data_IF_855604964892
#
_entry.id   IF_855604964892
#
_cell.length_a   1.000
_cell.length_b   1.000
_cell.length_c   1.000
_cell.angle_alpha   90.00
_cell.angle_beta   90.00
_cell.angle_gamma   90.00
#
_symmetry.space_group_name_H-M   'P 1'
#
loop_
_entity.id
_entity.type
_entity.pdbx_description
1 polymer ?
#
# COMPACT_ATOMS: atom_id res chain seq x y z
N UNK A 1 -34.55 -0.71 13.46
CA UNK A 1 -33.90 -0.14 13.43
C UNK A 1 -33.35 0.89 12.88
N UNK A 2 -32.67 2.62 13.38
CA UNK A 2 -32.45 3.37 12.29
C UNK A 2 -31.39 3.19 11.56
N UNK A 3 -31.25 3.23 10.07
CA UNK A 3 -30.11 3.37 9.11
C UNK A 3 -29.27 4.33 9.78
N UNK A 4 -28.15 3.68 9.58
CA UNK A 4 -26.44 4.60 9.95
C UNK A 4 -26.36 5.23 8.96
N UNK A 5 -25.86 6.70 9.61
CA UNK A 5 -25.62 7.33 8.27
C UNK A 5 -24.30 8.01 8.33
N UNK A 6 -23.16 7.21 7.58
CA UNK A 6 -22.13 7.00 7.45
C UNK A 6 -21.69 8.33 6.03
N UNK A 7 -20.51 8.77 6.42
CA UNK A 7 -19.49 9.55 5.70
C UNK A 7 -18.27 8.75 5.14
N UNK A 8 -17.78 9.02 4.37
CA UNK A 8 -16.75 7.86 3.47
C UNK A 8 -15.51 8.80 3.34
N UNK A 9 -14.12 8.79 3.74
CA UNK A 9 -13.11 9.40 3.59
C UNK A 9 -12.03 8.78 2.91
N UNK A 10 -11.38 8.97 1.79
CA UNK A 10 -10.89 8.27 0.78
C UNK A 10 -10.23 9.02 -0.57
N UNK A 11 -8.98 8.03 -1.08
CA UNK A 11 -8.50 8.93 -2.19
C UNK A 11 -8.21 7.77 -3.44
N UNK A 12 -7.27 6.54 -3.13
CA UNK A 12 -6.57 5.95 -3.90
C UNK A 12 -7.66 4.85 -4.38
N UNK A 13 -7.74 4.09 -5.09
CA UNK A 13 -7.96 3.16 -6.07
C UNK A 13 -8.34 2.14 -4.78
N UNK A 14 -7.45 1.69 -4.12
CA UNK A 14 -7.71 0.77 -2.48
C UNK A 14 -8.77 1.46 -2.00
N UNK A 15 -9.47 2.67 -2.16
CA UNK A 15 -10.50 2.97 -0.89
C UNK A 15 -11.35 3.07 -1.75
N UNK A 16 -11.19 3.78 -3.16
CA UNK A 16 -12.51 3.38 -4.19
C UNK A 16 -12.94 1.83 -4.07
N UNK A 17 -12.69 0.95 -4.53
CA UNK A 17 -12.99 -0.05 -4.64
C UNK A 17 -13.37 -0.55 -3.12
N UNK A 18 -12.99 -0.30 -1.91
CA UNK A 18 -13.68 -0.23 -0.66
C UNK A 18 -15.31 0.33 -0.46
N UNK A 19 -15.26 1.51 -1.12
CA UNK A 19 -16.21 2.33 -1.11
C UNK A 19 -17.41 1.65 -2.27
N UNK A 20 -17.32 1.25 -3.45
CA UNK A 20 -17.87 0.62 -4.62
C UNK A 20 -18.49 0.03 -3.66
N UNK A 21 -17.49 -1.82 -2.88
CA UNK A 21 -18.45 -2.58 -2.44
C UNK A 21 -19.43 -2.47 -1.62
N UNK A 22 -19.60 -0.86 -0.61
CA UNK A 22 -20.59 -0.52 0.28
C UNK A 22 -21.60 -0.11 -0.04
N UNK A 23 -21.66 0.84 -1.25
CA UNK A 23 -22.73 1.06 -2.21
C UNK A 23 -23.28 0.36 -2.70
N UNK A 24 -22.61 -1.02 -3.35
CA UNK A 24 -23.33 -2.49 -3.53
C UNK A 24 -24.36 -3.10 -2.64
N UNK A 25 -23.91 -2.58 -1.31
CA UNK A 25 -24.63 -3.49 -0.54
C UNK A 25 -25.97 -3.06 -0.39
N UNK A 26 -27.20 -3.39 -0.40
CA UNK A 26 -28.66 -3.03 -0.40
C UNK A 26 -28.94 -3.48 0.84
N UNK A 27 -29.26 -2.91 1.81
CA UNK A 27 -29.18 -2.40 2.95
C UNK A 27 -29.53 -1.77 3.29
N UNK A 28 -30.53 -1.97 4.58
CA UNK A 28 -31.65 -0.74 5.45
C UNK A 28 -30.60 -0.43 6.29
N UNK A 29 -29.49 -0.98 6.56
CA UNK A 29 -29.36 -0.83 7.96
C UNK A 29 -28.20 0.14 7.87
N UNK A 30 -27.65 0.87 7.12
CA UNK A 30 -26.83 1.98 6.11
C UNK A 30 -26.81 3.05 5.26
N UNK A 31 -26.22 3.60 5.19
CA UNK A 31 -26.37 4.79 3.82
C UNK A 31 -25.29 5.17 3.85
N UNK A 32 -24.39 5.64 2.61
CA UNK A 32 -23.22 6.68 2.48
C UNK A 32 -23.45 7.87 2.61
N UNK A 33 -23.89 9.02 3.00
CA UNK A 33 -24.51 9.92 2.93
C UNK A 33 -23.36 11.46 2.17
N UNK A 34 -22.45 11.24 2.54
CA UNK A 34 -20.92 11.94 1.88
C UNK A 34 -19.94 11.40 1.85
N UNK A 35 -18.80 11.89 1.27
CA UNK A 35 -17.87 11.36 0.71
C UNK A 35 -16.72 12.41 0.85
N UNK A 36 -15.21 12.32 1.32
CA UNK A 36 -14.22 13.59 1.63
C UNK A 36 -13.22 12.50 0.46
N UNK A 37 -12.77 13.18 -0.14
CA UNK A 37 -11.78 12.74 -0.83
C UNK A 37 -10.48 14.26 -1.04
N UNK A 38 -9.47 13.85 -1.84
CA UNK A 38 -8.38 15.08 -1.90
C UNK A 38 -8.50 15.67 -2.91
N UNK A 39 -8.62 16.99 -3.17
CA UNK A 39 -8.44 17.80 -4.22
C UNK A 39 -7.86 17.24 -5.54
N UNK A 40 -8.21 17.15 -6.54
CA UNK A 40 -7.49 16.90 -7.79
C UNK A 40 -6.31 17.58 -8.02
N UNK A 41 -5.44 16.44 -8.56
CA UNK A 41 -3.98 17.17 -8.73
C UNK A 41 -3.48 16.95 -10.30
N UNK A 42 -2.56 18.06 -10.97
CA UNK A 42 -2.26 17.89 -11.68
C UNK A 42 -1.45 16.54 -12.14
N UNK A 43 -1.28 15.89 -13.46
CA UNK A 43 -0.69 14.55 -13.54
C UNK A 43 -0.63 14.84 -15.30
N UNK A 44 0.11 13.70 -15.72
CA UNK A 44 1.03 13.45 -16.99
C UNK A 44 1.31 14.40 -17.67
N UNK A 45 1.69 14.09 -18.79
CA UNK A 45 2.73 15.33 -19.35
C UNK A 45 2.13 16.59 -20.26
N UNK A 46 0.55 16.90 -19.76
CA UNK A 46 -0.41 17.92 -19.67
C UNK A 46 -0.79 18.49 -19.03
N UNK A 47 -0.30 17.61 -17.83
CA UNK A 47 -0.78 18.61 -16.32
C UNK A 47 -2.21 18.49 -16.23
N UNK A 48 -3.37 17.52 -16.43
CA UNK A 48 -4.23 18.37 -16.41
C UNK A 48 -4.73 17.56 -14.86
N UNK A 49 -5.65 18.13 -14.77
CA UNK A 49 -6.45 18.07 -13.55
C UNK A 49 -7.25 16.89 -13.79
N UNK A 50 -6.92 15.87 -12.19
CA UNK A 50 -6.88 14.51 -12.60
C UNK A 50 -8.19 14.48 -10.94
N UNK A 51 -9.05 13.94 -11.26
CA UNK A 51 -10.08 13.86 -9.76
C UNK A 51 -9.77 12.63 -9.15
N UNK A 52 -9.68 12.59 -7.89
CA UNK A 52 -9.29 10.84 -7.33
C UNK A 52 -10.09 9.90 -8.03
N UNK A 53 -10.13 8.21 -7.34
CA UNK A 53 -11.01 7.68 -8.16
C UNK A 53 -12.41 8.04 -7.40
N UNK A 54 -12.06 7.78 -5.60
CA UNK A 54 -13.16 7.96 -4.74
C UNK A 54 -14.41 9.33 -5.62
N UNK A 55 -13.83 10.35 -5.63
CA UNK A 55 -14.11 11.59 -6.59
C UNK A 55 -15.15 11.39 -7.22
N UNK A 56 -14.51 10.01 -8.50
CA UNK A 56 -15.80 10.02 -10.01
C UNK A 56 -16.80 9.10 -9.30
N UNK A 57 -16.21 8.00 -8.76
CA UNK A 57 -17.43 7.00 -8.01
C UNK A 57 -18.67 7.85 -7.07
N UNK A 58 -17.87 8.63 -6.13
CA UNK A 58 -19.24 9.57 -5.50
C UNK A 58 -20.14 10.13 -6.58
N UNK A 59 -19.69 11.18 -7.29
CA UNK A 59 -20.46 11.47 -8.41
C UNK A 59 -21.26 10.89 -8.98
N UNK A 60 -20.55 10.18 -9.54
CA UNK A 60 -21.73 8.63 -10.47
C UNK A 60 -22.81 8.48 -9.56
N UNK A 61 -22.51 7.95 -8.06
CA UNK A 61 -23.79 7.97 -7.18
C UNK A 61 -24.90 8.83 -6.56
N UNK A 62 -24.12 10.19 -7.30
CA UNK A 62 -24.98 11.30 -6.74
C UNK A 62 -25.03 11.52 -5.41
N UNK A 63 -23.66 11.36 -4.88
CA UNK A 63 -23.41 11.09 -3.47
C UNK A 63 -22.30 12.86 -3.35
N UNK A 64 -22.97 13.85 -2.19
CA UNK A 64 -21.94 14.72 -2.25
C UNK A 64 -20.90 14.76 -1.72
N UNK A 65 -20.21 15.12 -2.74
CA UNK A 65 -18.03 14.83 -2.69
C UNK A 65 -18.21 16.80 -1.91
N UNK A 66 -16.72 16.26 -1.30
CA UNK A 66 -16.16 17.30 -0.43
C UNK A 66 -14.12 17.01 -0.85
N UNK A 67 -13.80 18.10 -1.18
CA UNK A 67 -12.59 18.52 -0.99
C UNK A 67 -11.78 18.92 -0.92
N UNK A 68 -11.60 19.31 0.69
CA UNK A 68 -11.00 20.10 1.16
C UNK A 68 -9.53 20.13 0.95
N UNK A 69 -8.57 21.52 0.96
CA UNK A 69 -7.38 21.68 0.89
C UNK A 69 -6.80 21.20 2.40
N UNK A 70 -7.44 21.77 3.03
CA UNK A 70 -7.06 21.56 4.58
C UNK A 70 -8.65 21.52 5.34
N UNK A 71 -8.10 20.66 6.80
CA UNK A 71 -9.64 21.17 7.63
C UNK A 71 -8.84 21.95 8.58
N UNK A 72 -8.08 22.80 7.96
CA UNK A 72 -7.34 24.03 9.57
C UNK A 72 -8.46 25.63 9.11
N UNK A 73 -8.89 25.59 7.15
CA UNK A 73 -9.93 26.63 7.24
C UNK A 73 -11.18 27.09 7.40
N UNK A 74 -11.83 27.69 8.12
CA UNK A 74 -13.67 27.16 8.10
C UNK A 74 -14.10 27.04 7.08
N UNK A 75 -14.88 25.76 7.15
CA UNK A 75 -15.82 25.50 6.05
C UNK A 75 -17.33 24.57 6.80
N UNK A 76 -18.09 25.36 7.01
CA UNK A 76 -19.19 25.82 8.41
C UNK A 76 -19.89 24.21 7.63
N UNK A 77 -20.12 24.53 6.31
CA UNK A 77 -20.59 23.43 5.67
C UNK A 77 -20.51 21.59 5.91
N UNK A 78 -19.20 21.82 5.51
CA UNK A 78 -18.41 20.46 5.59
C UNK A 78 -18.34 19.81 7.56
N UNK A 79 -18.77 20.84 8.46
CA UNK A 79 -18.47 20.31 9.47
C UNK A 79 -20.38 20.40 10.16
N UNK A 80 -21.19 20.92 9.32
CA UNK A 80 -22.86 20.64 9.37
C UNK A 80 -22.88 19.18 9.38
N UNK A 81 -21.86 18.86 7.86
CA UNK A 81 -22.64 17.92 7.30
C UNK A 81 -21.85 16.28 8.03
N UNK A 82 -20.84 16.62 8.74
CA UNK A 82 -20.06 15.95 9.27
C UNK A 82 -20.69 15.19 10.73
N UNK A 83 -21.36 16.31 11.04
CA UNK A 83 -22.14 16.09 12.56
C UNK A 83 -23.46 15.83 12.23
N UNK A 84 -23.96 15.52 10.97
CA UNK A 84 -24.86 14.79 10.88
C UNK A 84 -24.42 13.39 10.79
N UNK A 85 -23.30 12.92 11.17
CA UNK A 85 -23.40 11.38 10.55
C UNK A 85 -23.44 10.59 11.87
N UNK A 86 -23.41 9.09 11.85
CA UNK A 86 -23.54 8.29 12.71
C UNK A 86 -21.93 7.79 13.00
N UNK A 87 -21.24 8.37 11.78
CA UNK A 87 -19.75 6.99 11.84
C UNK A 87 -19.22 7.68 10.28
N UNK A 88 -17.73 7.90 10.22
CA UNK A 88 -17.03 7.87 9.21
C UNK A 88 -15.92 7.14 8.99
N UNK A 89 -16.40 6.59 7.91
CA UNK A 89 -14.94 5.71 7.40
C UNK A 89 -13.63 5.74 6.82
N UNK A 90 -12.41 5.99 7.11
CA UNK A 90 -11.10 6.07 6.37
C UNK A 90 -10.43 5.41 5.86
N UNK A 91 -10.63 5.50 4.82
CA UNK A 91 -9.11 4.55 3.80
C UNK A 91 -8.48 5.44 3.18
N UNK A 92 -6.93 4.92 3.73
CA UNK A 92 -6.23 5.95 2.30
C UNK A 92 -6.30 7.62 2.40
N UNK A 93 -6.72 8.52 2.95
CA UNK A 93 -7.32 9.63 2.62
C UNK A 93 -5.99 10.54 2.40
N UNK A 94 -5.23 10.56 3.20
CA UNK A 94 -3.79 11.19 2.81
C UNK A 94 -3.81 13.03 3.06
N UNK A 95 -4.91 13.07 4.16
CA UNK A 95 -4.87 14.24 4.98
C UNK A 95 -4.97 14.01 6.62
N UNK A 96 -4.45 14.38 7.58
CA UNK A 96 -4.02 14.71 8.87
C UNK A 96 -5.97 15.15 9.19
N UNK A 97 -7.06 14.29 9.76
CA UNK A 97 -8.42 14.69 10.46
C UNK A 97 -8.04 14.96 11.40
N UNK A 98 -8.52 16.79 12.10
CA UNK A 98 -7.51 17.27 13.33
C UNK A 98 -8.96 16.65 14.58
N UNK A 99 -8.20 16.53 16.03
CA UNK A 99 -9.46 16.07 16.84
C UNK A 99 -10.78 16.89 16.89
N UNK A 100 -11.03 18.29 16.19
CA UNK A 100 -12.15 18.92 16.53
C UNK A 100 -13.21 18.41 14.86
N UNK A 101 -12.44 17.59 13.93
CA UNK A 101 -13.48 17.10 13.00
C UNK A 101 -13.23 15.75 13.05
N UNK A 102 -12.47 14.67 13.85
CA UNK A 102 -12.98 13.02 14.47
C UNK A 102 -14.18 13.05 15.37
N UNK A 103 -14.23 13.92 16.22
CA UNK A 103 -15.19 14.36 16.96
C UNK A 103 -16.65 14.61 17.07
N UNK A 104 -16.88 14.64 15.48
CA UNK A 104 -18.20 15.58 15.39
C UNK A 104 -19.19 14.16 14.48
N UNK A 105 -18.75 12.94 14.06
CA UNK A 105 -19.52 12.12 13.29
C UNK A 105 -19.70 11.42 15.23
N UNK A 106 -21.49 10.64 15.31
CA UNK A 106 -21.97 10.90 16.77
C UNK A 106 -20.82 9.12 17.47
N UNK A 107 -20.57 8.29 16.16
CA UNK A 107 -19.41 7.12 17.31
C UNK A 107 -17.76 7.55 16.21
N UNK A 108 -17.65 8.89 16.09
CA UNK A 108 -16.40 9.10 15.68
C UNK A 108 -15.81 8.46 14.42
N UNK A 109 -14.30 8.13 13.89
CA UNK A 109 -14.29 7.79 13.04
C UNK A 109 -13.53 6.42 12.91
N UNK A 110 -13.31 5.46 11.86
CA UNK A 110 -13.27 4.42 11.88
C UNK A 110 -12.30 4.39 10.88
N UNK A 111 -10.84 4.01 11.27
CA UNK A 111 -9.90 4.04 9.68
C UNK A 111 -9.50 2.48 9.29
N UNK A 112 -9.92 1.93 8.24
CA UNK A 112 -9.32 0.71 7.65
C UNK A 112 -8.08 0.66 7.63
N UNK A 113 -6.86 0.41 8.24
CA UNK A 113 -5.60 0.45 8.25
C UNK A 113 -4.99 -1.22 8.20
N UNK A 114 -4.41 -1.19 6.72
CA UNK A 114 -3.92 -2.67 6.62
C UNK A 114 -2.55 -3.31 6.66
N UNK A 115 -2.29 -3.71 8.17
CA UNK A 115 -1.19 -3.83 9.03
C UNK A 115 -1.89 -4.41 10.08
N UNK A 116 -1.56 -5.14 10.45
CA UNK A 116 -1.66 -6.32 12.47
C UNK A 116 -1.14 -4.77 13.69
N UNK A 117 -1.81 -3.97 13.84
CA UNK A 117 -1.08 -3.14 14.84
C UNK A 117 -0.75 -3.52 16.05
N UNK A 118 -0.06 -2.99 16.54
CA UNK A 118 0.54 -1.80 16.78
C UNK A 118 1.86 -2.09 15.29
N UNK A 119 2.17 -3.01 14.87
CA UNK A 119 3.06 -3.10 13.70
C UNK A 119 2.57 -2.51 12.39
N UNK A 120 3.35 -1.52 11.90
CA UNK A 120 3.85 -0.53 10.69
C UNK A 120 2.17 0.59 10.85
N UNK A 121 2.22 0.68 11.94
CA UNK A 121 1.93 2.05 11.77
C UNK A 121 2.24 2.78 10.94
N UNK A 122 1.42 3.87 9.98
CA UNK A 122 1.80 5.00 9.25
C UNK A 122 1.52 4.48 7.60
N UNK A 123 2.08 5.37 6.30
CA UNK A 123 1.93 5.22 5.46
C UNK A 123 1.94 4.37 4.47
N UNK A 124 2.49 3.64 4.52
CA UNK A 124 3.53 2.49 3.71
C UNK A 124 3.03 1.08 4.40
N UNK A 125 2.04 0.69 5.29
CA UNK A 125 2.24 -0.80 5.56
C UNK A 125 1.99 -1.96 5.02
N UNK A 126 2.06 -1.88 3.95
CA UNK A 126 1.91 -2.93 2.87
C UNK A 126 3.42 -3.16 2.37
N UNK A 127 3.94 -2.29 2.23
CA UNK A 127 5.44 -2.21 1.69
C UNK A 127 6.51 -2.62 2.72
N UNK A 128 6.16 -2.35 3.76
CA UNK A 128 6.91 -2.72 4.57
C UNK A 128 7.15 -3.39 5.46
N UNK A 129 6.39 -4.27 5.27
CA UNK A 129 5.45 -5.81 6.23
C UNK A 129 6.64 -6.28 5.05
N UNK A 130 6.40 -6.55 3.56
CA UNK A 130 6.70 -7.57 2.69
C UNK A 130 8.34 -6.77 2.49
N UNK A 131 8.70 -5.78 2.68
CA UNK A 131 10.24 -5.71 2.66
C UNK A 131 10.66 -6.36 3.62
N UNK A 132 10.42 -5.87 5.17
CA UNK A 132 10.67 -6.86 6.50
C UNK A 132 11.13 -8.19 6.33
N UNK A 133 10.04 -8.54 5.54
CA UNK A 133 10.45 -10.07 5.01
C UNK A 133 9.75 -10.57 6.02
N UNK A 134 8.05 -9.73 6.55
CA UNK A 134 6.96 -10.81 7.57
C UNK A 134 6.63 -11.86 7.13
N UNK A 135 6.19 -12.65 8.00
CA UNK A 135 5.57 -13.89 7.57
C UNK A 135 4.05 -13.60 7.53
N UNK A 136 3.69 -12.68 8.02
CA UNK A 136 1.85 -12.12 8.01
C UNK A 136 1.55 -10.84 8.29
N UNK A 137 0.57 -10.15 7.97
CA UNK A 137 -0.06 -9.03 7.83
C UNK A 137 -1.54 -9.38 7.90
N UNK A 138 -2.45 -8.46 7.98
CA UNK A 138 -3.58 -7.99 8.23
C UNK A 138 -4.26 -6.83 8.04
N UNK A 139 -5.52 -6.70 8.51
CA UNK A 139 -6.32 -5.64 8.29
C UNK A 139 -6.91 -5.43 9.79
N UNK A 140 -6.56 -3.58 10.31
CA UNK A 140 -7.15 -3.36 11.70
C UNK A 140 -8.08 -2.43 11.33
N UNK A 141 -9.30 -2.73 11.76
CA UNK A 141 -11.05 -1.33 11.72
C UNK A 141 -10.35 -0.65 13.66
N UNK A 142 -9.98 0.38 13.25
CA UNK A 142 -9.27 1.25 14.60
C UNK A 142 -9.95 2.51 14.53
N UNK A 143 -10.67 3.00 15.97
CA UNK A 143 -11.05 4.19 16.06
C UNK A 143 -9.88 5.12 15.93
N UNK A 144 -10.02 6.15 14.83
CA UNK A 144 -9.31 7.21 15.02
C UNK A 144 -9.06 8.32 16.29
N UNK A 145 -8.10 8.51 16.80
CA UNK A 145 -7.57 9.17 17.44
C UNK A 145 -6.58 10.60 16.70
N UNK A 146 -5.97 11.11 17.87
CA UNK A 146 -5.39 12.17 17.44
C UNK A 146 -3.63 12.28 16.59
N UNK A 147 -3.31 10.90 17.57
CA UNK A 147 -2.12 10.48 17.10
C UNK A 147 -2.09 9.32 15.93
N UNK A 148 -1.38 9.30 14.91
CA UNK A 148 -1.68 8.30 13.54
C UNK A 148 -1.41 6.64 14.05
N UNK A 149 -2.64 6.09 13.65
CA UNK A 149 -3.19 4.61 13.96
C UNK A 149 -2.69 3.96 15.49
N UNK A 150 -2.62 4.90 16.13
CA UNK A 150 -2.71 4.51 17.86
C UNK A 150 -3.80 4.29 18.52
N UNK A 151 -4.72 4.54 18.16
CA UNK A 151 -6.27 4.17 18.14
C UNK A 151 -6.57 2.92 18.48
N UNK A 152 -7.63 2.69 19.48
CA UNK A 152 -7.86 0.60 19.83
C UNK A 152 -8.57 0.58 18.20
N UNK A 153 -8.13 -1.05 18.67
CA UNK A 153 -8.29 -1.80 17.56
C UNK A 153 -10.31 -2.30 17.99
N UNK A 154 -11.09 -2.01 17.00
CA UNK A 154 -12.29 -2.93 16.91
C UNK A 154 -12.20 -4.05 16.03
N UNK A 155 -11.72 -4.72 15.63
CA UNK A 155 -11.65 -5.86 14.83
C UNK A 155 -10.37 -5.78 14.00
N UNK A 156 -10.06 -6.72 13.57
CA UNK A 156 -8.67 -7.12 13.01
C UNK A 156 -8.78 -8.64 12.29
N UNK A 157 -8.17 -8.78 11.21
CA UNK A 157 -8.12 -10.20 10.45
C UNK A 157 -6.69 -10.16 10.06
N UNK A 158 -5.77 -11.69 9.63
CA UNK A 158 -4.34 -11.56 9.45
C UNK A 158 -4.75 -12.72 8.27
N UNK A 159 -3.45 -12.77 7.72
CA UNK A 159 -3.56 -13.05 6.41
C UNK A 159 -1.58 -13.58 6.28
N UNK A 160 -1.70 -14.61 6.12
CA UNK A 160 0.09 -15.20 5.59
C UNK A 160 0.24 -13.73 4.36
N UNK A 161 1.61 -13.66 4.35
CA UNK A 161 2.50 -13.38 3.04
C UNK A 161 3.32 -14.62 2.45
N UNK A 162 2.75 -14.68 1.36
CA UNK A 162 3.18 -15.97 0.83
C UNK A 162 5.01 -15.30 0.20
N UNK A 163 5.88 -16.30 -0.02
CA UNK A 163 7.42 -15.75 -0.71
C UNK A 163 7.21 -15.13 -2.13
N UNK A 164 6.33 -15.53 -2.55
CA UNK A 164 6.21 -14.68 -4.13
C UNK A 164 5.25 -13.63 -4.18
N UNK A 165 4.33 -13.47 -3.00
CA UNK A 165 3.62 -12.08 -2.90
C UNK A 165 4.48 -10.90 -3.30
N UNK A 166 3.99 -9.99 -4.15
CA UNK A 166 3.85 -8.57 -4.61
C UNK A 166 3.44 -7.80 -3.59
N UNK A 167 3.51 -6.55 -3.54
CA UNK A 167 2.57 -5.45 -3.31
C UNK A 167 1.60 -5.58 -4.48
N UNK A 168 1.41 -5.90 -5.08
CA UNK A 168 -0.44 -6.15 -5.78
C UNK A 168 -1.22 -7.35 -5.57
N UNK A 169 -0.73 -8.47 -5.04
CA UNK A 169 -1.36 -9.47 -4.95
C UNK A 169 -1.29 -9.34 -3.50
N UNK A 170 -0.91 -8.85 -2.69
CA UNK A 170 -1.07 -8.68 -1.16
C UNK A 170 -1.72 -7.47 -0.90
N UNK A 171 -2.02 -6.45 -2.04
CA UNK A 171 -3.11 -5.16 -1.42
C UNK A 171 -4.14 -6.18 -2.51
N UNK A 172 -4.42 -6.83 -3.02
CA UNK A 172 -5.69 -7.26 -3.52
C UNK A 172 -6.30 -8.15 -2.06
N UNK A 173 -5.38 -9.23 -1.99
CA UNK A 173 -5.95 -9.42 -0.56
C UNK A 173 -6.13 -8.86 0.40
N UNK A 174 -5.48 -8.17 0.84
CA UNK A 174 -5.87 -7.17 1.81
C UNK A 174 -7.14 -6.11 1.73
N UNK A 175 -7.60 -6.08 0.34
CA UNK A 175 -8.66 -5.24 -0.13
C UNK A 175 -9.67 -5.92 0.09
N UNK A 176 -9.53 -7.60 0.20
CA UNK A 176 -10.98 -8.23 0.35
C UNK A 176 -11.12 -8.51 1.51
N UNK A 177 -9.96 -8.42 1.95
CA UNK A 177 -10.39 -9.07 3.96
C UNK A 177 -10.64 -7.46 4.12
N UNK A 178 -10.52 -6.34 3.73
CA UNK A 178 -11.51 -5.00 4.27
C UNK A 178 -12.35 -4.66 3.96
N UNK A 179 -12.69 -5.40 2.59
CA UNK A 179 -14.54 -5.14 2.30
C UNK A 179 -15.19 -5.75 3.29
N UNK A 180 -14.76 -7.55 3.75
CA UNK A 180 -15.33 -7.76 4.07
C UNK A 180 -15.51 -7.94 6.14
N UNK A 181 -14.22 -7.22 6.75
CA UNK A 181 -14.30 -6.76 7.70
C UNK A 181 -15.19 -5.47 8.46
N UNK A 182 -15.02 -4.63 6.80
CA UNK A 182 -15.66 -3.77 7.17
C UNK A 182 -17.56 -3.37 7.21
N UNK A 183 -17.72 -4.29 5.89
CA UNK A 183 -19.15 -4.79 5.93
C UNK A 183 -19.70 -5.53 7.51
N UNK A 184 -18.87 -6.67 8.04
CA UNK A 184 -19.51 -7.24 9.16
C UNK A 184 -19.26 -6.44 10.11
N UNK A 185 -18.58 -4.94 10.43
CA UNK A 185 -18.42 -4.49 11.66
C UNK A 185 -19.87 -3.23 11.51
N UNK A 186 -19.99 -2.94 10.21
CA UNK A 186 -21.63 -2.28 10.04
C UNK A 186 -22.71 -3.19 10.52
N UNK A 187 -22.55 -4.34 10.06
CA UNK A 187 -23.80 -5.52 10.54
C UNK A 187 -24.22 -5.31 11.98
N UNK A 188 -22.85 -5.53 12.54
CA UNK A 188 -23.02 -5.73 14.07
C UNK A 188 -22.91 -4.74 14.85
N UNK A 189 -22.95 -3.37 14.70
CA UNK A 189 -23.18 -1.98 14.82
C UNK A 189 -22.36 -2.06 16.86
N UNK A 190 -21.23 -2.73 16.72
CA UNK A 190 -20.41 -3.13 18.10
C UNK A 190 -20.47 -2.08 18.89
N UNK A 191 -20.32 -0.91 18.43
CA UNK A 191 -20.10 0.88 18.97
C UNK A 191 -22.06 1.38 18.85
N UNK A 192 -22.87 0.95 18.90
CA UNK A 192 -24.01 0.74 19.22
C UNK A 192 -24.91 -0.07 20.36
N UNK A 193 -24.19 -1.31 20.78
CA UNK A 193 -24.17 -2.05 21.22
C UNK A 193 -24.13 -2.01 22.78
N UNK A 194 -22.49 -1.07 22.72
CA UNK A 194 -22.00 -0.65 23.77
C UNK A 194 -20.46 -1.51 23.78
N UNK A 195 -20.09 -2.27 23.09
CA UNK A 195 -18.78 -2.74 22.76
C UNK A 195 -17.72 -1.61 23.13
N UNK A 196 -16.45 -2.19 23.64
CA UNK A 196 -15.29 -1.62 23.80
C UNK A 196 -14.54 -1.92 22.80
N UNK A 197 -13.42 -1.03 22.01
CA UNK A 197 -12.15 -1.24 21.21
C UNK A 197 -11.20 -1.82 22.20
N UNK A 198 -10.64 -2.75 21.70
CA UNK A 198 -8.91 -3.30 22.49
C UNK A 198 -7.97 -1.96 22.09
N UNK A 199 -7.58 -1.51 23.20
CA UNK A 199 -6.13 -1.18 23.07
C UNK A 199 -5.32 -1.48 22.74
N UNK A 200 -4.17 -0.59 22.18
CA UNK A 200 -3.01 -1.34 20.87
C UNK A 200 -2.18 -1.80 22.27
N UNK A 201 -1.59 -2.90 21.98
CA UNK A 201 -0.22 -2.95 22.86
C UNK A 201 0.69 -1.74 22.53
N UNK A 202 1.60 -1.19 23.74
CA UNK A 202 3.09 -0.68 23.08
C UNK A 202 4.44 -1.70 23.18
N UNK A 203 4.39 -2.61 22.98
CA UNK A 203 5.84 -3.25 22.33
C UNK A 203 4.96 -4.14 20.71
N UNK A 204 6.13 -3.81 20.10
CA UNK A 204 6.23 -4.15 18.93
C UNK A 204 5.59 -3.00 17.74
N UNK A 205 5.78 -2.12 18.26
CA UNK A 205 5.37 -0.44 17.17
C UNK A 205 6.28 -0.78 16.79
N UNK A 206 6.23 -0.62 14.96
CA UNK A 206 6.72 -0.23 14.04
C UNK A 206 5.99 0.79 13.46
N UNK A 207 7.29 1.77 12.63
CA UNK A 207 6.62 3.10 11.97
C UNK A 207 6.56 2.39 10.31
N UNK A 208 5.79 2.55 9.73
CA UNK A 208 5.67 2.32 8.22
C UNK A 208 5.65 3.67 7.22
N UNK A 209 6.82 4.35 7.36
CA UNK A 209 7.29 5.43 7.05
C UNK A 209 6.86 5.40 5.06
N UNK A 210 6.69 6.62 4.45
CA UNK A 210 6.49 6.92 3.22
C UNK A 210 7.61 6.20 2.91
N UNK A 211 7.53 5.45 1.45
CA UNK A 211 8.68 5.07 0.56
C UNK A 211 9.61 6.26 -0.22
N UNK A 212 10.48 6.64 0.30
CA UNK A 212 11.42 7.39 -0.60
C UNK A 212 12.52 7.10 -1.64
N UNK A 213 12.41 8.04 -2.98
CA UNK A 213 12.95 7.88 -4.04
C UNK A 213 14.24 7.17 -4.04
N UNK A 214 14.82 7.43 -2.94
CA UNK A 214 16.63 7.03 -2.77
C UNK A 214 16.39 5.39 -2.27
N UNK A 215 15.48 5.28 -1.38
CA UNK A 215 15.23 3.60 -1.27
C UNK A 215 14.92 2.52 -2.02
N UNK A 216 14.11 3.23 -3.62
CA UNK A 216 14.32 2.19 -4.46
C UNK A 216 15.15 1.92 -5.18
N UNK A 217 16.54 2.13 -4.70
CA UNK A 217 17.73 1.77 -5.50
C UNK A 217 18.25 0.64 -4.32
N UNK A 218 18.36 -0.32 -5.70
CA UNK A 218 19.09 -1.67 -5.67
C UNK A 218 20.29 -1.63 -4.65
N UNK A 219 20.91 -1.56 -3.68
CA UNK A 219 22.17 -2.03 -3.02
C UNK A 219 22.71 -4.00 -3.17
N UNK A 220 23.49 -4.01 -4.11
CA UNK A 220 23.90 -5.58 -4.61
C UNK A 220 24.59 -6.20 -3.60
N UNK A 221 24.99 -5.37 -1.94
CA UNK A 221 25.88 -5.88 -0.83
C UNK A 221 25.37 -6.35 -0.34
N UNK A 222 23.39 -6.05 -0.63
CA UNK A 222 22.85 -6.55 0.77
C UNK A 222 22.72 -7.98 0.24
N UNK A 223 21.66 -8.53 1.26
CA UNK A 223 21.42 -9.99 1.42
C UNK A 223 20.45 -10.25 0.40
N UNK A 224 20.61 -11.84 -0.18
CA UNK A 224 19.14 -12.11 -1.34
C UNK A 224 18.24 -11.92 -1.02
N UNK A 225 17.51 -12.06 0.58
CA UNK A 225 16.62 -12.55 1.01
C UNK A 225 16.05 -10.47 0.95
N UNK A 226 16.71 -10.04 1.49
CA UNK A 226 16.97 -7.98 1.76
C UNK A 226 16.06 -8.07 0.08
N UNK A 227 16.98 -8.33 -0.77
CA UNK A 227 16.80 -7.46 -2.55
C UNK A 227 15.95 -8.47 -2.82
N UNK A 228 15.83 -9.35 -2.36
CA UNK A 228 14.01 -10.47 -3.36
C UNK A 228 12.90 -9.25 -2.59
N UNK A 229 13.09 -9.71 -1.27
CA UNK A 229 11.71 -8.61 -0.21
C UNK A 229 11.67 -7.50 -0.94
N UNK A 230 12.97 -6.21 -1.70
CA UNK A 230 12.43 -5.16 -1.79
C UNK A 230 11.97 -4.71 -3.07
N UNK A 231 12.63 -5.88 -3.93
CA UNK A 231 11.37 -5.80 -5.18
C UNK A 231 10.07 -6.63 -5.33
N UNK A 232 10.22 -7.23 -4.30
CA UNK A 232 8.85 -7.41 -4.33
C UNK A 232 7.91 -6.47 -3.76
N UNK A 233 8.41 -6.02 -2.65
CA UNK A 233 7.48 -5.07 -2.23
C UNK A 233 7.16 -3.60 -3.04
N UNK A 234 7.83 -3.01 -3.26
CA UNK A 234 8.39 -2.14 -4.78
C UNK A 234 7.32 -2.22 -5.95
N UNK A 235 7.00 -3.77 -6.28
CA UNK A 235 6.48 -3.64 -7.42
C UNK A 235 4.86 -3.67 -7.48
N UNK A 236 4.31 -2.81 -8.30
CA UNK A 236 4.61 -2.52 -9.41
C UNK A 236 5.13 -1.01 -9.13
N UNK A 237 4.74 -0.48 -8.29
CA UNK A 237 5.02 0.93 -7.87
C UNK A 237 5.43 0.86 -6.20
N UNK A 238 6.65 1.55 -6.07
CA UNK A 238 7.29 2.64 -6.91
C UNK A 238 8.22 2.08 -8.17
N UNK A 239 8.42 0.87 -8.16
CA UNK A 239 9.45 0.01 -8.36
C UNK A 239 11.03 0.00 -8.25
N UNK A 240 11.84 -1.04 -7.73
CA UNK A 240 13.12 -0.91 -7.54
C UNK A 240 14.21 0.15 -8.96
N UNK A 241 15.30 0.19 -8.86
CA UNK A 241 16.29 0.33 -9.97
C UNK A 241 17.58 0.11 -9.66
N UNK A 242 18.57 -0.18 -10.28
CA UNK A 242 20.39 -0.38 -10.27
C UNK A 242 20.33 0.32 -11.92
N UNK A 243 21.63 0.73 -11.63
CA UNK A 243 22.09 1.64 -12.86
C UNK A 243 22.51 0.24 -13.77
N UNK A 244 23.52 0.48 -15.16
CA UNK A 244 23.31 0.22 -16.01
C UNK A 244 24.43 0.64 -17.03
N UNK A 245 25.61 1.13 -16.84
CA UNK A 245 26.22 2.18 -16.90
C UNK A 245 25.41 3.70 -16.46
N UNK A 246 24.97 4.82 -17.57
CA UNK A 246 24.48 5.84 -17.06
C UNK A 246 22.78 5.45 -17.15
N UNK A 247 22.92 4.04 -17.69
CA UNK A 247 21.20 4.32 -17.86
C UNK A 247 20.99 3.43 -16.62
N UNK A 248 19.26 3.98 -16.41
CA UNK A 248 18.76 3.25 -14.99
C UNK A 248 17.55 1.97 -15.41
N UNK A 249 18.09 1.41 -14.78
CA UNK A 249 16.96 0.14 -15.05
C UNK A 249 16.15 -0.50 -14.07
N UNK A 250 14.91 -0.72 -14.25
CA UNK A 250 14.35 -1.03 -13.09
C UNK A 250 14.17 -2.26 -13.10
N UNK A 251 13.75 -3.04 -11.72
CA UNK A 251 13.72 -4.82 -12.01
C UNK A 251 12.39 -5.22 -11.34
N UNK A 252 11.85 -6.19 -11.44
CA UNK A 252 10.80 -7.26 -11.44
C UNK A 252 10.95 -8.60 -11.05
N UNK A 253 9.68 -9.20 -10.81
CA UNK A 253 9.75 -10.82 -10.26
C UNK A 253 11.22 -11.10 -10.16
N UNK A 254 11.53 -11.03 -8.98
CA UNK A 254 12.74 -12.19 -8.52
C UNK A 254 12.21 -13.18 -8.28
N UNK A 255 14.01 -14.16 -8.59
CA UNK A 255 13.42 -15.52 -8.38
C UNK A 255 14.76 -15.53 -7.20
N UNK A 256 14.13 -16.38 -6.34
CA UNK A 256 14.87 -16.49 -5.15
C UNK A 256 15.61 -17.79 -5.50
N UNK A 257 17.09 -17.70 -5.63
CA UNK A 257 17.72 -19.32 -6.49
C UNK A 257 18.81 -19.70 -4.98
N UNK A 258 18.45 -20.30 -3.86
CA UNK A 258 19.19 -21.12 -3.18
C UNK A 258 20.50 -21.31 -3.94
N UNK A 259 21.67 -20.49 -3.23
CA UNK A 259 23.12 -20.96 -3.45
C UNK A 259 23.82 -21.71 -1.68
N UNK A 260 24.25 -22.63 -2.36
CA UNK A 260 25.50 -23.55 -1.57
C UNK A 260 26.08 -22.04 -0.93
N UNK A 261 26.68 -22.68 0.18
CA UNK A 261 27.34 -22.06 1.12
C UNK A 261 28.74 -21.74 0.41
N UNK A 262 28.96 -22.33 -0.98
CA UNK A 262 30.26 -22.03 -2.15
C UNK A 262 29.77 -20.79 -3.24
N UNK A 263 28.79 -20.33 -3.39
CA UNK A 263 28.32 -20.24 -4.51
C UNK A 263 29.05 -18.67 -5.67
N UNK A 264 29.20 -17.80 -4.56
CA UNK A 264 29.98 -16.46 -4.72
C UNK A 264 31.51 -17.07 -4.13
N UNK A 265 32.48 -17.03 -5.23
CA UNK A 265 34.01 -16.98 -5.26
C UNK A 265 34.29 -15.84 -4.19
N UNK A 266 35.35 -16.02 -3.34
CA UNK A 266 36.02 -15.15 -2.37
C UNK A 266 36.68 -13.92 -4.08
N UNK A 267 36.34 -12.22 -3.87
CA UNK A 267 36.68 -11.66 -4.45
C UNK A 267 35.60 -11.36 -5.98
N UNK A 268 34.70 -11.86 -5.87
CA UNK A 268 33.20 -11.44 -6.72
C UNK A 268 32.87 -10.30 -6.78
N UNK A 269 33.33 -9.35 -7.75
CA UNK A 269 32.21 -8.39 -7.26
C UNK A 269 30.77 -8.51 -7.37
N UNK A 270 30.25 -7.55 -6.35
CA UNK A 270 28.79 -7.59 -6.61
C UNK A 270 27.85 -6.68 -7.54
N UNK A 271 26.89 -7.25 -7.78
CA UNK A 271 26.40 -6.78 -8.97
C UNK A 271 26.89 -7.66 -10.62
N UNK A 272 27.73 -8.12 -10.92
CA UNK A 272 28.39 -9.27 -11.57
C UNK A 272 26.63 -9.52 -12.10
N UNK A 273 26.85 -9.81 -13.31
CA UNK A 273 25.68 -10.52 -14.18
C UNK A 273 26.13 -11.77 -14.69
N UNK A 274 26.20 -13.14 -13.79
CA UNK A 274 26.50 -14.26 -14.15
C UNK A 274 24.93 -14.73 -15.48
N UNK A 275 25.26 -15.22 -16.80
CA UNK A 275 24.79 -15.03 -17.80
C UNK A 275 25.29 -16.80 -17.96
N UNK A 276 24.35 -17.15 -17.93
CA UNK A 276 23.66 -19.30 -18.23
C UNK A 276 22.86 -18.69 -19.58
N UNK A 277 23.10 -19.40 -20.84
CA UNK A 277 22.26 -19.15 -22.06
C UNK A 277 21.36 -20.34 -21.71
N UNK A 278 20.18 -19.89 -21.98
CA UNK A 278 18.92 -20.56 -21.95
C UNK A 278 17.99 -20.26 -20.62
N UNK A 279 18.13 -19.20 -20.19
CA UNK A 279 17.25 -18.86 -18.64
C UNK A 279 16.20 -18.14 -18.86
N UNK A 280 15.26 -17.93 -18.21
CA UNK A 280 14.20 -17.30 -17.66
C UNK A 280 14.63 -16.18 -17.50
N UNK A 281 15.71 -16.16 -16.36
CA UNK A 281 16.41 -14.74 -15.43
C UNK A 281 17.71 -14.71 -15.67
N UNK A 282 17.53 -13.54 -14.93
CA UNK A 282 19.26 -13.07 -15.61
C UNK A 282 19.87 -13.02 -14.04
N UNK A 283 21.07 -14.03 -13.66
CA UNK A 283 21.64 -13.88 -12.50
C UNK A 283 22.62 -13.12 -11.56
N UNK A 284 22.87 -12.69 -10.36
CA UNK A 284 23.00 -11.70 -10.28
C UNK A 284 23.37 -12.00 -8.93
N UNK A 285 24.78 -11.52 -8.38
CA UNK A 285 25.56 -11.82 -7.56
C UNK A 285 25.16 -10.65 -6.18
N UNK A 286 25.15 -11.45 -5.23
CA UNK A 286 24.80 -10.20 -4.40
C UNK A 286 25.34 -10.60 -2.70
N UNK A 287 25.42 -9.96 -2.03
CA UNK A 287 26.26 -10.00 -0.57
C UNK A 287 26.33 -11.35 0.06
N UNK A 288 25.14 -12.88 -0.62
CA UNK A 288 25.54 -14.08 0.17
C UNK A 288 25.65 -14.97 -0.95
N UNK A 289 25.57 -14.67 -1.91
CA UNK A 289 24.96 -15.48 -3.23
C UNK A 289 24.18 -14.91 -4.56
N UNK A 290 23.53 -15.36 -5.22
CA UNK A 290 23.10 -15.36 -6.23
C UNK A 290 21.30 -15.13 -6.36
N UNK A 291 20.93 -13.88 -6.78
CA UNK A 291 19.43 -13.66 -7.06
C UNK A 291 19.19 -13.83 -8.68
N UNK A 292 18.23 -14.20 -9.01
CA UNK A 292 17.32 -14.38 -10.20
C UNK A 292 16.45 -13.14 -10.62
N UNK A 293 16.77 -12.54 -11.80
CA UNK A 293 15.60 -11.34 -12.38
C UNK A 293 14.86 -11.73 -13.32
N UNK A 294 13.63 -11.49 -13.61
CA UNK A 294 13.25 -11.92 -15.02
C UNK A 294 12.75 -10.71 -16.02
N UNK A 295 12.30 -9.68 -15.17
CA UNK A 295 11.98 -8.27 -15.69
C UNK A 295 12.59 -7.17 -15.67
N UNK A 296 13.06 -6.71 -16.91
CA UNK A 296 13.84 -5.41 -17.20
C UNK A 296 12.92 -4.35 -17.88
N UNK A 297 13.16 -3.20 -17.11
CA UNK A 297 13.13 -1.84 -17.94
C UNK A 297 13.79 -0.85 -17.50
N UNK A 298 14.23 -0.12 -18.70
CA UNK A 298 14.96 1.18 -19.42
C UNK A 298 13.87 2.20 -19.01
N UNK A 299 14.20 3.41 -18.41
CA UNK A 299 13.85 4.81 -17.90
C UNK A 299 12.71 4.86 -19.41
N UNK A 300 11.56 5.22 -19.00
CA UNK A 300 10.72 5.85 -20.54
C UNK A 300 10.23 4.11 -21.50
N UNK A 301 11.07 2.97 -21.54
CA UNK A 301 10.67 2.08 -22.11
C UNK A 301 9.82 1.19 -21.79
N UNK A 302 9.40 -0.14 -22.29
CA UNK A 302 8.13 -0.69 -21.84
C UNK A 302 9.11 -2.21 -20.67
N UNK A 303 8.74 -2.84 -20.67
CA UNK A 303 9.01 -4.14 -19.77
C UNK A 303 9.42 -5.26 -20.61
N UNK A 304 10.45 -5.74 -20.49
CA UNK A 304 11.07 -6.85 -21.30
C UNK A 304 12.01 -8.00 -20.81
N UNK A 305 11.41 -9.13 -21.07
CA UNK A 305 11.91 -10.58 -20.43
C UNK A 305 13.41 -9.94 -19.98
N UNK A 306 14.50 -10.85 -19.31
CA UNK A 306 15.45 -10.98 -19.02
C UNK A 306 16.53 -11.50 -20.30
N UNK A 307 15.95 -12.35 -21.67
CA UNK A 307 16.44 -12.79 -22.48
C UNK A 307 16.91 -11.63 -23.77
N UNK A 308 15.62 -11.06 -23.55
CA UNK A 308 15.36 -9.46 -24.48
C UNK A 308 16.35 -8.79 -23.78
N UNK A 309 16.48 -8.58 -22.47
CA UNK A 309 17.27 -7.00 -22.14
C UNK A 309 18.71 -7.74 -22.30
N UNK A 310 18.82 -9.04 -21.74
CA UNK A 310 20.61 -9.35 -22.67
C UNK A 310 20.68 -8.85 -24.18
N UNK A 311 19.70 -9.64 -25.31
CA UNK A 311 20.18 -9.71 -26.72
C UNK A 311 20.37 -8.25 -27.21
N UNK A 312 19.11 -7.33 -26.41
CA UNK A 312 19.42 -5.94 -26.64
C UNK A 312 20.62 -5.12 -26.35
N UNK A 313 20.99 -5.45 -25.18
CA UNK A 313 22.43 -4.66 -24.49
C UNK A 313 23.86 -4.93 -25.14
N UNK A 314 23.73 -6.30 -25.70
CA UNK A 314 24.99 -7.07 -26.56
C UNK A 314 26.24 -7.61 -25.02
N UNK A 315 25.20 -7.70 -23.90
CA UNK A 315 26.02 -7.97 -22.92
C UNK A 315 26.89 -8.98 -23.08
N UNK A 316 28.44 -8.62 -22.83
CA UNK A 316 29.41 -9.54 -22.93
C UNK A 316 29.69 -9.71 -21.95
N UNK A 317 30.15 -11.01 -20.85
CA UNK A 317 31.14 -11.67 -19.70
C UNK A 317 31.14 -10.54 -19.25
N UNK A 318 31.09 -10.13 -17.92
CA UNK A 318 31.76 -9.60 -16.84
C UNK A 318 30.81 -7.88 -16.68
N UNK A 319 29.42 -8.09 -16.27
CA UNK A 319 29.16 -7.24 -16.70
C UNK A 319 28.49 -6.77 -15.41
N UNK A 320 28.45 -5.68 -14.78
CA UNK A 320 28.20 -5.46 -13.45
C UNK A 320 26.61 -4.17 -13.62
N UNK A 321 26.11 -4.11 -12.35
CA UNK A 321 25.01 -3.54 -11.52
C UNK A 321 25.28 -2.59 -10.62
N UNK A 322 25.24 -1.25 -10.80
CA UNK A 322 25.81 -0.45 -9.42
C UNK A 322 24.54 0.41 -9.09
#
# INVERSE_FOLDING_TARGET
MKSLKIGFAGSPAFAEKILSALLQEKSDFFSINMIITQAPKRKGRGLNLIKTPVSILGEENSIPVFSPESFLKKNCELKKKLNALDLLIVVAYGLVLPCNILKLPNFGCINIHPSLLPRWRGASPIHRAIEAGDESTGVCLIQMEENLDTGPIWKQESVSINENDTYASLETTLLNISIKLVKNFLFEKPFVMGCVAKKQSENGVLMASKILKFECKINWSDKIKVIHNKIRAFDPYPGVYTSFGSLRIKLANPVYIEVGANSAPPGTSQGLIKIETGEEALKIICGNGILGVKNFKKEGGKWISARDFFNSNSLKENIYFN
#
